data_IF_136074805117
#
_entry.id   IF_136074805117
#
_cell.length_a   1.000
_cell.length_b   1.000
_cell.length_c   1.000
_cell.angle_alpha   90.00
_cell.angle_beta   90.00
_cell.angle_gamma   90.00
#
_symmetry.space_group_name_H-M   'P 1'
#
loop_
_entity.id
_entity.type
_entity.pdbx_description
1 polymer ?
#
# COMPACT_ATOMS: atom_id res chain seq x y z
N UNK A 1 97.33 -25.93 16.71
CA UNK A 1 96.00 -24.78 17.15
C UNK A 1 95.94 -24.25 15.61
N UNK A 2 94.62 -24.96 15.40
CA UNK A 2 93.33 -24.50 16.01
C UNK A 2 93.12 -22.95 15.48
N UNK A 3 92.02 -21.98 14.70
CA UNK A 3 91.10 -22.56 14.27
C UNK A 3 89.95 -23.10 12.89
N UNK A 4 89.21 -24.09 12.91
CA UNK A 4 88.61 -24.16 11.55
C UNK A 4 87.13 -23.08 11.38
N UNK A 5 87.10 -22.50 10.57
CA UNK A 5 85.96 -21.78 10.60
C UNK A 5 84.96 -22.29 9.53
N UNK A 6 83.74 -23.26 10.32
CA UNK A 6 82.48 -23.76 9.61
C UNK A 6 81.30 -23.17 8.85
N UNK A 7 80.38 -23.49 8.15
CA UNK A 7 79.11 -23.37 8.69
C UNK A 7 78.72 -21.66 7.99
N UNK A 8 77.74 -22.53 6.67
CA UNK A 8 76.10 -22.53 6.52
C UNK A 8 75.38 -21.22 6.19
N UNK A 9 74.87 -21.44 5.07
CA UNK A 9 73.34 -21.35 4.64
C UNK A 9 72.90 -20.61 3.78
N UNK A 10 72.19 -21.41 2.51
CA UNK A 10 70.95 -20.68 2.31
C UNK A 10 70.63 -20.00 0.68
N UNK A 11 70.72 -20.53 -0.04
CA UNK A 11 69.78 -20.22 -1.43
C UNK A 11 68.99 -19.48 -1.31
N UNK A 12 68.47 -18.81 -2.06
CA UNK A 12 67.29 -17.23 -1.72
C UNK A 12 66.81 -18.00 -3.32
N UNK A 13 65.60 -18.82 -3.31
CA UNK A 13 64.83 -19.03 -4.39
C UNK A 13 63.94 -18.22 -4.31
N UNK A 14 63.45 -17.52 -5.56
CA UNK A 14 62.16 -16.90 -5.96
C UNK A 14 60.62 -17.15 -5.60
N UNK A 15 59.82 -17.22 -5.17
CA UNK A 15 58.83 -17.63 -4.50
C UNK A 15 57.64 -16.91 -5.32
N UNK A 16 57.06 -16.83 -6.37
CA UNK A 16 55.58 -16.14 -6.71
C UNK A 16 54.86 -16.03 -5.85
N UNK A 17 54.15 -15.09 -5.65
CA UNK A 17 52.84 -15.25 -4.94
C UNK A 17 52.31 -13.93 -4.88
N UNK A 18 51.22 -13.62 -6.37
CA UNK A 18 50.74 -12.39 -6.13
C UNK A 18 49.17 -12.10 -6.93
N UNK A 19 48.47 -13.04 -6.63
CA UNK A 19 46.89 -13.31 -7.08
C UNK A 19 46.71 -12.68 -6.56
N UNK A 20 45.30 -12.10 -6.98
CA UNK A 20 44.65 -10.71 -7.31
C UNK A 20 43.58 -11.72 -6.16
N UNK A 21 43.05 -11.44 -4.87
CA UNK A 21 41.82 -12.21 -4.59
C UNK A 21 40.48 -11.26 -4.96
N UNK A 22 40.07 -10.78 -5.99
CA UNK A 22 39.31 -10.37 -6.50
C UNK A 22 37.83 -10.51 -5.60
N UNK A 23 36.82 -9.75 -5.74
CA UNK A 23 35.60 -9.83 -4.65
C UNK A 23 35.19 -10.47 -4.89
N UNK A 24 34.31 -11.46 -4.35
CA UNK A 24 33.48 -12.41 -4.07
C UNK A 24 32.27 -12.32 -4.90
N UNK A 25 32.25 -12.64 -6.32
CA UNK A 25 30.95 -13.06 -6.90
C UNK A 25 29.85 -13.81 -6.28
N UNK A 26 29.01 -13.27 -6.06
CA UNK A 26 27.90 -14.11 -5.17
C UNK A 26 27.22 -14.97 -7.06
N UNK A 27 26.93 -16.44 -6.51
CA UNK A 27 25.99 -16.72 -7.11
C UNK A 27 24.98 -16.20 -7.68
N UNK A 28 24.37 -16.26 -9.33
CA UNK A 28 23.13 -15.88 -9.39
C UNK A 28 22.87 -17.44 -9.54
N UNK A 29 21.06 -17.02 -9.30
CA UNK A 29 20.29 -18.20 -9.24
C UNK A 29 20.19 -18.72 -10.74
N UNK A 30 19.67 -20.23 -11.12
CA UNK A 30 19.58 -20.73 -12.28
C UNK A 30 18.17 -20.20 -12.89
N UNK A 31 18.59 -19.60 -14.16
CA UNK A 31 17.57 -19.11 -15.10
C UNK A 31 16.67 -20.30 -15.13
N UNK A 32 15.58 -20.59 -14.83
CA UNK A 32 14.43 -21.34 -15.11
C UNK A 32 13.99 -20.93 -16.01
N UNK A 33 14.47 -21.56 -17.43
CA UNK A 33 13.80 -21.38 -18.74
C UNK A 33 12.56 -22.27 -19.31
N UNK A 34 11.36 -22.34 -18.37
CA UNK A 34 10.27 -22.79 -18.40
C UNK A 34 9.87 -22.56 -19.96
N UNK A 35 10.34 -23.55 -21.16
CA UNK A 35 9.76 -23.33 -22.06
C UNK A 35 8.04 -23.94 -21.96
N UNK A 36 7.32 -23.19 -22.11
CA UNK A 36 5.79 -23.55 -22.09
C UNK A 36 5.75 -23.70 -23.65
N UNK A 37 5.77 -24.88 -24.19
CA UNK A 37 5.16 -25.36 -25.89
C UNK A 37 4.12 -25.21 -26.00
N UNK A 38 3.61 -24.20 -26.64
CA UNK A 38 2.39 -23.83 -27.33
C UNK A 38 2.19 -24.55 -28.83
N UNK A 39 1.84 -25.55 -28.60
CA UNK A 39 0.62 -26.11 -29.93
C UNK A 39 -0.29 -27.13 -29.09
N UNK A 40 -1.35 -26.74 -29.76
CA UNK A 40 -2.55 -27.39 -30.11
C UNK A 40 -3.93 -27.33 -29.38
N UNK A 41 -4.62 -26.70 -30.07
CA UNK A 41 -5.93 -27.69 -30.31
C UNK A 41 -7.31 -26.24 -30.07
N UNK A 42 -7.41 -26.45 -31.57
CA UNK A 42 -8.50 -25.66 -31.46
C UNK A 42 -9.97 -26.78 -32.19
N UNK A 43 -10.59 -27.00 -31.15
CA UNK A 43 -12.02 -27.63 -31.35
C UNK A 43 -13.18 -26.53 -31.37
N UNK A 44 -14.02 -26.08 -32.29
CA UNK A 44 -14.90 -25.68 -32.26
C UNK A 44 -15.61 -26.06 -32.65
N UNK A 45 -16.87 -26.31 -31.38
CA UNK A 45 -18.13 -26.61 -31.15
C UNK A 45 -19.15 -26.36 -29.91
N UNK A 46 -20.14 -25.95 -30.22
CA UNK A 46 -21.43 -25.34 -30.77
C UNK A 46 -22.03 -24.48 -29.23
N UNK A 47 -22.53 -23.89 -30.32
CA UNK A 47 -23.74 -22.52 -29.74
C UNK A 47 -24.69 -23.49 -29.17
N UNK A 48 -25.16 -24.16 -28.03
CA UNK A 48 -26.25 -24.30 -27.97
C UNK A 48 -26.86 -23.47 -26.53
N UNK A 49 -27.44 -22.74 -26.86
CA UNK A 49 -28.55 -21.85 -26.27
C UNK A 49 -29.43 -22.75 -25.51
N UNK A 50 -29.11 -22.94 -23.80
CA UNK A 50 -30.04 -22.92 -22.84
C UNK A 50 -30.09 -22.80 -22.08
N UNK A 51 -30.58 -21.48 -22.31
CA UNK A 51 -31.40 -20.44 -21.34
C UNK A 51 -32.57 -21.13 -20.52
N UNK A 52 -31.90 -21.81 -19.34
CA UNK A 52 -32.72 -21.75 -17.70
C UNK A 52 -32.86 -21.35 -17.02
N UNK A 53 -33.90 -20.62 -17.12
CA UNK A 53 -34.62 -19.40 -16.16
C UNK A 53 -34.99 -20.60 -14.91
N UNK A 54 -34.22 -20.39 -14.10
CA UNK A 54 -34.51 -20.82 -12.35
C UNK A 54 -35.29 -19.83 -12.05
N UNK A 55 -36.65 -20.68 -11.66
CA UNK A 55 -37.70 -19.50 -10.97
C UNK A 55 -36.62 -19.25 -8.87
N UNK A 56 -37.14 -18.30 -8.59
CA UNK A 56 -36.50 -18.26 -7.43
C UNK A 56 -37.43 -18.88 -6.43
N UNK A 57 -37.26 -19.28 -5.76
CA UNK A 57 -38.15 -20.38 -5.10
C UNK A 57 -36.96 -19.44 -3.71
N UNK A 58 -37.28 -18.87 -2.82
CA UNK A 58 -37.19 -18.36 -0.92
C UNK A 58 -36.79 -19.51 -0.68
N UNK A 59 -36.00 -20.16 0.09
CA UNK A 59 -35.41 -21.10 0.85
C UNK A 59 -34.34 -20.08 2.59
N UNK A 60 -35.48 -19.98 3.30
CA UNK A 60 -34.79 -19.56 4.55
C UNK A 60 -33.76 -20.64 5.13
N UNK A 61 -32.81 -19.99 5.87
CA UNK A 61 -32.00 -21.00 6.11
C UNK A 61 -32.59 -21.20 7.71
N UNK A 62 -32.73 -22.66 8.33
CA UNK A 62 -33.34 -23.11 9.46
C UNK A 62 -31.67 -22.45 10.28
N UNK A 63 -32.61 -21.96 11.21
CA UNK A 63 -31.15 -20.78 12.44
C UNK A 63 -31.52 -22.61 13.46
N UNK A 64 -30.08 -22.89 13.54
CA UNK A 64 -29.36 -23.51 14.23
C UNK A 64 -29.48 -23.28 15.78
N UNK A 65 -30.25 -23.04 16.50
CA UNK A 65 -31.00 -23.16 17.72
C UNK A 65 -30.63 -24.21 18.64
N UNK A 66 -29.79 -24.83 19.33
CA UNK A 66 -29.44 -25.88 20.20
C UNK A 66 -29.84 -25.92 21.28
N UNK A 67 -30.19 -26.89 22.20
CA UNK A 67 -30.37 -27.20 23.44
C UNK A 67 -29.81 -28.81 23.13
N UNK A 68 -28.45 -28.80 23.89
CA UNK A 68 -28.94 -29.09 25.46
C UNK A 68 -29.28 -30.43 25.62
N UNK A 69 -28.72 -31.41 26.32
CA UNK A 69 -28.73 -32.65 27.28
C UNK A 69 -29.95 -32.38 28.38
N UNK A 70 -31.01 -33.57 28.11
CA UNK A 70 -31.27 -34.51 29.13
C UNK A 70 -31.56 -35.92 28.90
N UNK A 71 -31.10 -36.57 29.64
CA UNK A 71 -31.57 -38.22 29.86
C UNK A 71 -32.93 -38.83 29.95
N UNK A 72 -33.86 -38.51 29.63
CA UNK A 72 -35.52 -39.14 29.87
C UNK A 72 -35.32 -41.05 29.45
N UNK A 73 -35.34 -41.67 30.56
CA UNK A 73 -35.69 -42.86 30.72
C UNK A 73 -37.12 -43.28 30.43
N UNK A 74 -37.36 -44.51 30.57
CA UNK A 74 -38.56 -45.45 29.63
C UNK A 74 -39.31 -45.44 30.86
N UNK A 75 -40.52 -44.92 30.71
CA UNK A 75 -41.52 -44.84 31.67
C UNK A 75 -42.91 -45.99 30.65
N UNK A 76 -43.24 -46.43 31.31
CA UNK A 76 -44.24 -47.61 31.21
C UNK A 76 -45.29 -47.13 31.94
N UNK A 77 -46.07 -47.04 31.39
CA UNK A 77 -47.09 -47.68 32.17
C UNK A 77 -48.59 -47.84 31.35
N UNK A 78 -49.55 -48.43 31.73
CA UNK A 78 -50.09 -49.48 32.44
C UNK A 78 -51.23 -50.62 32.01
N UNK A 79 -51.46 -51.98 32.22
CA UNK A 79 -52.54 -52.76 32.48
C UNK A 79 -54.08 -52.23 32.96
N UNK A 80 -54.59 -51.89 32.00
CA UNK A 80 -56.12 -51.87 32.27
C UNK A 80 -56.73 -52.93 31.54
N UNK A 81 -57.14 -52.84 33.11
CA UNK A 81 -58.23 -54.78 33.57
C UNK A 81 -59.29 -54.88 32.84
N UNK A 82 -60.09 -56.38 32.30
CA UNK A 82 -61.43 -55.99 31.78
C UNK A 82 -62.45 -56.01 33.49
N UNK A 83 -63.14 -54.65 33.13
CA UNK A 83 -64.47 -55.05 34.27
C UNK A 83 -65.51 -56.04 34.44
N UNK A 84 -65.44 -57.02 34.97
CA UNK A 84 -66.04 -58.52 35.15
C UNK A 84 -67.38 -57.67 35.89
N UNK A 85 -68.39 -57.04 35.11
CA UNK A 85 -69.79 -57.05 35.49
C UNK A 85 -70.54 -58.63 36.35
N UNK A 86 -70.46 -58.52 37.12
CA UNK A 86 -71.39 -59.69 38.54
C UNK A 86 -72.24 -59.24 38.83
N UNK A 87 -73.71 -59.45 38.79
CA UNK A 87 -74.82 -58.95 38.66
C UNK A 87 -75.58 -60.12 39.18
N UNK A 88 -76.01 -60.06 40.64
CA UNK A 88 -76.24 -61.24 42.17
C UNK A 88 -77.82 -61.66 41.72
N UNK A 89 -77.97 -62.42 42.30
CA UNK A 89 -78.83 -63.11 42.63
C UNK A 89 -79.58 -62.17 43.72
N UNK A 90 -81.06 -61.98 43.66
CA UNK A 90 -81.73 -61.76 44.85
C UNK A 90 -83.15 -62.62 44.60
N UNK A 91 -83.63 -63.10 46.13
CA UNK A 91 -84.28 -64.27 46.12
C UNK A 91 -85.47 -63.51 46.72
N UNK A 92 -86.53 -65.22 47.01
CA UNK A 92 -88.01 -64.60 47.68
C UNK A 92 -89.29 -64.08 47.03
N UNK A 93 -90.25 -64.98 47.10
CA UNK A 93 -91.19 -65.35 48.43
C UNK A 93 -91.93 -66.62 47.86
N UNK A 94 -92.25 -67.26 48.46
CA UNK A 94 -92.84 -68.39 48.66
C UNK A 94 -94.43 -67.97 48.99
N UNK A 95 -95.24 -68.68 48.90
CA UNK A 95 -97.14 -69.56 49.49
C UNK A 95 -97.57 -69.73 48.01
N UNK A 96 -98.57 -70.76 48.97
CA UNK A 96 -99.36 -72.27 47.92
C UNK A 96 -100.60 -72.24 47.79
N UNK A 97 -100.58 -72.72 46.71
CA UNK A 97 -102.03 -73.00 46.34
C UNK A 97 -102.24 -74.31 45.49
N UNK A 98 -102.72 -75.59 45.97
CA UNK A 98 -103.29 -77.00 45.40
C UNK A 98 -102.69 -77.93 43.99
N UNK A 99 -102.47 -78.70 44.23
CA UNK A 99 -101.92 -80.08 43.78
C UNK A 99 -102.50 -80.99 42.99
N UNK A 100 -102.78 -80.81 41.53
CA UNK A 100 -103.41 -82.13 40.83
C UNK A 100 -103.15 -82.16 39.00
N UNK A 101 -102.28 -80.50 38.99
CA UNK A 101 -102.09 -79.88 37.34
C UNK A 101 -100.94 -79.37 37.36
N UNK A 102 -100.29 -79.11 38.28
CA UNK A 102 -99.07 -78.20 38.40
C UNK A 102 -97.57 -78.51 37.79
N UNK A 103 -97.38 -79.83 38.06
CA UNK A 103 -95.74 -80.70 37.86
C UNK A 103 -95.48 -80.55 36.62
N UNK A 104 -96.69 -80.97 35.62
CA UNK A 104 -96.48 -80.93 33.97
C UNK A 104 -96.38 -78.87 33.74
N UNK A 105 -97.09 -78.20 34.40
CA UNK A 105 -96.72 -76.43 34.16
C UNK A 105 -95.41 -76.08 34.98
N UNK A 106 -94.87 -77.14 35.94
CA UNK A 106 -93.54 -76.59 36.03
C UNK A 106 -92.20 -76.42 35.81
N UNK A 107 -92.77 -78.39 34.98
CA UNK A 107 -91.47 -78.81 34.52
C UNK A 107 -91.01 -78.24 33.10
N UNK A 108 -92.38 -77.85 32.68
CA UNK A 108 -92.35 -77.16 31.50
C UNK A 108 -91.83 -75.37 31.81
N UNK A 109 -92.44 -75.21 32.44
CA UNK A 109 -91.47 -73.78 33.31
C UNK A 109 -90.11 -73.94 33.54
N UNK A 110 -89.58 -75.28 33.96
CA UNK A 110 -88.26 -75.09 33.95
C UNK A 110 -87.60 -75.77 32.65
N UNK A 111 -88.33 -76.26 31.86
CA UNK A 111 -87.65 -76.49 29.98
C UNK A 111 -87.48 -74.88 29.78
N UNK A 112 -89.21 -74.31 29.88
CA UNK A 112 -89.03 -72.65 28.91
C UNK A 112 -87.98 -71.75 29.96
N UNK A 113 -87.41 -72.21 31.00
CA UNK A 113 -86.60 -71.31 31.81
C UNK A 113 -85.16 -71.82 31.33
N UNK A 114 -85.17 -72.59 31.12
CA UNK A 114 -83.66 -73.19 30.47
C UNK A 114 -83.37 -73.20 29.25
N UNK A 115 -84.48 -73.36 28.47
CA UNK A 115 -84.44 -72.34 27.12
C UNK A 115 -84.06 -71.05 26.86
N UNK A 116 -84.69 -70.23 27.41
CA UNK A 116 -84.38 -68.86 27.64
C UNK A 116 -83.36 -68.06 28.65
N UNK A 117 -82.60 -69.54 29.61
CA UNK A 117 -81.39 -69.51 29.84
C UNK A 117 -80.06 -69.88 28.37
N UNK A 118 -80.55 -70.72 27.93
CA UNK A 118 -79.93 -71.22 27.01
C UNK A 118 -79.64 -70.19 25.41
N UNK A 119 -81.22 -69.51 25.25
CA UNK A 119 -81.59 -68.56 24.29
C UNK A 119 -80.49 -67.00 24.64
N UNK A 120 -81.04 -66.32 25.96
CA UNK A 120 -80.05 -65.43 27.12
C UNK A 120 -78.55 -65.55 26.76
N UNK A 121 -77.74 -66.62 27.06
CA UNK A 121 -76.30 -67.57 26.83
C UNK A 121 -75.95 -67.19 25.10
N UNK A 122 -76.45 -67.71 24.22
CA UNK A 122 -76.47 -67.51 22.88
C UNK A 122 -76.52 -66.08 22.90
N UNK A 123 -77.34 -65.27 22.56
CA UNK A 123 -77.80 -64.40 22.38
C UNK A 123 -76.42 -63.14 22.82
N UNK A 124 -75.98 -63.51 24.13
CA UNK A 124 -74.86 -63.07 24.77
C UNK A 124 -73.65 -63.77 23.99
N UNK A 125 -73.13 -64.51 23.70
CA UNK A 125 -72.50 -65.10 22.38
C UNK A 125 -72.19 -64.50 21.39
N UNK A 126 -73.10 -63.94 20.81
CA UNK A 126 -73.33 -63.51 19.54
C UNK A 126 -73.15 -61.80 19.85
N UNK A 127 -73.46 -61.22 20.65
CA UNK A 127 -72.77 -59.63 21.25
C UNK A 127 -71.67 -59.95 21.34
N UNK A 128 -70.94 -60.63 22.32
CA UNK A 128 -69.63 -60.97 22.06
C UNK A 128 -68.87 -61.17 21.08
N UNK A 129 -69.37 -62.28 20.25
CA UNK A 129 -68.75 -62.08 18.45
C UNK A 129 -69.06 -60.82 17.64
N UNK A 130 -70.15 -60.24 17.98
CA UNK A 130 -70.13 -58.64 17.47
C UNK A 130 -69.42 -57.93 18.02
N UNK A 131 -69.00 -57.50 19.04
CA UNK A 131 -68.36 -56.39 19.88
C UNK A 131 -66.49 -57.15 19.35
N UNK A 132 -66.41 -58.64 19.56
CA UNK A 132 -65.14 -58.72 18.45
C UNK A 132 -65.20 -58.59 17.25
N UNK A 133 -66.09 -58.66 16.20
CA UNK A 133 -66.04 -58.46 14.91
C UNK A 133 -65.71 -56.72 14.48
N UNK A 134 -66.33 -55.63 15.66
CA UNK A 134 -66.30 -54.69 15.40
C UNK A 134 -64.91 -54.35 15.66
N UNK A 135 -63.91 -54.66 16.66
CA UNK A 135 -62.71 -54.93 17.00
C UNK A 135 -62.04 -55.24 16.03
N UNK A 136 -61.94 -56.51 15.41
CA UNK A 136 -61.27 -57.12 14.16
C UNK A 136 -61.42 -55.67 13.15
N UNK A 137 -62.54 -55.24 12.96
CA UNK A 137 -62.99 -54.73 11.75
C UNK A 137 -62.02 -52.92 12.19
N UNK A 138 -62.11 -52.61 13.38
CA UNK A 138 -61.88 -51.32 13.88
C UNK A 138 -60.21 -51.44 13.73
N UNK A 139 -59.53 -52.48 13.30
CA UNK A 139 -58.09 -52.94 13.52
C UNK A 139 -57.48 -53.11 11.90
N UNK A 140 -58.33 -53.12 11.41
CA UNK A 140 -58.00 -53.30 9.69
C UNK A 140 -57.34 -51.71 9.41
N UNK A 141 -57.69 -50.26 9.34
CA UNK A 141 -57.36 -49.18 9.35
C UNK A 141 -55.94 -49.16 9.86
N UNK A 142 -55.35 -49.87 11.35
CA UNK A 142 -54.33 -49.47 12.49
C UNK A 142 -53.15 -50.28 11.73
N UNK A 143 -53.52 -51.71 10.99
CA UNK A 143 -52.78 -52.36 9.87
C UNK A 143 -52.29 -51.84 9.29
N UNK A 144 -53.00 -51.12 8.85
CA UNK A 144 -52.81 -50.29 6.90
C UNK A 144 -51.87 -49.10 7.39
N UNK A 145 -52.18 -48.32 8.58
CA UNK A 145 -51.33 -47.29 8.79
C UNK A 145 -49.80 -47.51 9.42
N UNK A 146 -50.12 -48.78 10.32
CA UNK A 146 -48.36 -49.34 10.48
C UNK A 146 -47.82 -49.97 9.42
N UNK A 147 -48.36 -50.60 8.16
CA UNK A 147 -47.54 -50.94 6.88
C UNK A 147 -47.18 -49.50 6.24
N UNK A 148 -47.87 -48.47 6.24
CA UNK A 148 -47.88 -47.19 5.77
C UNK A 148 -46.39 -46.61 6.36
N UNK A 149 -45.98 -46.19 7.78
CA UNK A 149 -45.60 -45.70 8.51
C UNK A 149 -44.25 -46.92 8.42
N UNK A 150 -43.62 -48.26 8.36
CA UNK A 150 -43.15 -48.94 7.94
C UNK A 150 -42.79 -48.55 6.48
N UNK A 151 -43.36 -48.20 5.42
CA UNK A 151 -43.17 -47.68 4.39
C UNK A 151 -42.05 -46.39 4.08
N UNK A 152 -42.50 -45.71 5.04
CA UNK A 152 -42.18 -43.96 4.83
C UNK A 152 -41.05 -44.52 5.50
N UNK A 153 -40.87 -45.59 7.18
CA UNK A 153 -39.23 -45.59 7.72
C UNK A 153 -38.12 -45.67 6.26
N UNK A 154 -38.81 -47.45 5.68
CA UNK A 154 -37.15 -47.29 4.71
C UNK A 154 -37.14 -46.90 3.96
N UNK A 155 -38.41 -45.64 3.17
CA UNK A 155 -38.19 -44.88 2.35
C UNK A 155 -36.78 -43.69 2.89
N UNK A 156 -37.33 -43.21 4.03
CA UNK A 156 -36.54 -42.06 4.71
C UNK A 156 -35.13 -42.98 5.23
N UNK A 157 -34.95 -43.87 5.39
CA UNK A 157 -33.86 -44.71 5.77
C UNK A 157 -33.03 -44.88 4.47
N UNK A 158 -33.80 -45.20 3.45
CA UNK A 158 -32.79 -44.84 2.09
C UNK A 158 -32.48 -43.64 1.38
N UNK A 159 -32.72 -42.84 1.93
CA UNK A 159 -32.78 -41.20 1.53
C UNK A 159 -31.77 -40.91 2.52
N UNK A 160 -31.39 -41.10 3.39
CA UNK A 160 -30.23 -40.90 4.25
C UNK A 160 -29.11 -41.18 4.23
N UNK A 161 -29.08 -42.76 3.54
CA UNK A 161 -27.95 -43.53 3.29
C UNK A 161 -27.73 -42.93 1.90
N UNK A 162 -28.57 -42.49 1.09
CA UNK A 162 -27.95 -41.71 -0.39
C UNK A 162 -27.57 -40.32 0.05
N UNK A 163 -27.63 -39.33 0.96
CA UNK A 163 -27.28 -38.26 1.43
C UNK A 163 -26.45 -38.74 2.07
N UNK A 164 -25.99 -39.51 2.82
CA UNK A 164 -24.72 -39.86 3.73
C UNK A 164 -23.15 -40.48 2.03
N UNK A 165 -23.96 -40.83 1.52
CA UNK A 165 -22.97 -41.19 0.61
C UNK A 165 -22.33 -40.35 -0.61
N UNK A 166 -23.94 -39.06 -0.63
CA UNK A 166 -23.23 -37.64 -1.30
C UNK A 166 -22.20 -37.32 -0.83
N UNK A 167 -22.72 -36.81 0.68
CA UNK A 167 -22.00 -36.13 1.54
C UNK A 167 -20.28 -36.55 1.53
N UNK A 168 -20.32 -37.94 1.52
CA UNK A 168 -18.96 -38.85 1.61
C UNK A 168 -18.18 -38.46 -0.04
N UNK A 169 -19.34 -38.60 -1.22
CA UNK A 169 -17.95 -38.19 -1.98
C UNK A 169 -17.97 -36.65 -1.80
N UNK A 170 -18.71 -35.86 -1.76
CA UNK A 170 -18.41 -34.18 -1.57
C UNK A 170 -16.74 -33.77 -0.83
N UNK A 171 -17.18 -35.00 0.50
CA UNK A 171 -15.75 -34.73 1.21
C UNK A 171 -14.19 -35.17 0.63
N UNK A 172 -14.95 -36.48 -0.51
CA UNK A 172 -13.42 -36.91 -0.91
C UNK A 172 -13.24 -35.49 -1.88
N UNK A 173 -14.08 -35.42 -2.72
CA UNK A 173 -13.99 -34.02 -3.91
C UNK A 173 -13.15 -33.33 -3.39
N UNK A 174 -13.73 -32.62 -2.29
CA UNK A 174 -12.63 -31.15 -1.63
C UNK A 174 -11.38 -31.77 -1.36
N UNK A 175 -11.41 -33.24 -0.73
CA UNK A 175 -9.93 -32.94 -0.25
C UNK A 175 -8.83 -33.36 -1.15
N UNK A 176 -9.63 -33.84 -2.33
CA UNK A 176 -8.65 -34.01 -3.57
C UNK A 176 -8.49 -32.78 -4.43
N UNK A 177 -9.44 -31.36 -3.93
CA UNK A 177 -9.17 -30.72 -4.57
C UNK A 177 -8.33 -29.53 -3.59
N UNK A 178 -8.45 -29.66 -2.31
CA UNK A 178 -7.02 -29.41 -1.23
C UNK A 178 -5.83 -29.92 -1.66
N UNK A 179 -5.62 -31.28 -1.68
CA UNK A 179 -4.42 -31.89 -2.06
C UNK A 179 -4.24 -31.47 -3.28
N UNK A 180 -4.95 -31.44 -4.66
CA UNK A 180 -4.30 -31.01 -5.75
C UNK A 180 -3.59 -29.78 -5.65
N UNK A 181 -3.34 -29.46 -4.73
CA UNK A 181 -2.45 -28.25 -4.18
C UNK A 181 -2.75 -27.00 -5.38
N UNK A 182 -3.92 -26.49 -5.80
CA UNK A 182 -3.71 -25.64 -6.38
C UNK A 182 -4.56 -24.19 -4.90
N UNK A 183 -5.11 -25.09 -3.79
CA UNK A 183 -5.20 -23.72 -2.81
C UNK A 183 -3.91 -23.55 -1.97
N UNK A 184 -3.23 -24.52 -1.97
CA UNK A 184 -1.85 -24.19 -1.35
C UNK A 184 -0.88 -23.57 -2.13
N UNK A 185 -0.52 -23.69 -3.50
CA UNK A 185 0.13 -22.97 -4.57
C UNK A 185 -0.62 -20.88 -4.73
N UNK A 186 -2.00 -21.11 -4.82
CA UNK A 186 -2.52 -19.71 -4.55
C UNK A 186 -2.01 -19.05 -2.46
N UNK A 187 -1.88 -19.84 -2.06
CA UNK A 187 -1.91 -19.27 -0.72
C UNK A 187 -0.35 -19.08 -0.73
N UNK A 188 0.55 -20.04 -1.44
CA UNK A 188 2.35 -19.62 -0.88
C UNK A 188 2.57 -18.70 -1.93
N UNK A 189 1.89 -18.60 -3.60
CA UNK A 189 2.11 -17.64 -4.36
C UNK A 189 1.77 -15.70 -3.29
N UNK A 190 0.80 -16.19 -2.09
CA UNK A 190 0.22 -14.41 -1.46
C UNK A 190 1.22 -14.31 -0.36
N UNK A 191 1.16 -15.38 0.01
CA UNK A 191 2.32 -15.49 1.11
C UNK A 191 4.11 -15.19 0.93
N UNK A 192 4.33 -15.32 -0.72
CA UNK A 192 5.60 -15.12 -0.85
C UNK A 192 5.77 -13.61 -1.44
N UNK A 193 5.03 -12.97 -1.91
CA UNK A 193 4.41 -11.91 -2.37
C UNK A 193 4.45 -10.60 -1.08
N UNK A 194 3.54 -11.25 0.03
CA UNK A 194 3.83 -10.40 1.33
C UNK A 194 5.22 -10.24 1.89
N UNK A 195 5.74 -11.43 1.83
CA UNK A 195 6.91 -11.81 2.27
C UNK A 195 8.39 -11.07 1.41
N UNK A 196 7.95 -10.74 0.35
CA UNK A 196 8.82 -10.02 -0.68
C UNK A 196 8.75 -8.65 -0.34
N UNK A 197 7.51 -8.27 0.06
CA UNK A 197 7.37 -6.68 0.17
C UNK A 197 7.76 -6.12 1.55
N UNK A 198 7.66 -6.94 2.64
CA UNK A 198 8.32 -7.20 3.77
C UNK A 198 9.81 -6.87 4.16
N UNK A 199 10.04 -7.66 3.29
CA UNK A 199 11.99 -8.04 3.16
C UNK A 199 11.98 -6.58 2.51
N UNK A 200 11.52 -6.05 1.36
CA UNK A 200 11.80 -4.79 0.63
C UNK A 200 11.64 -3.95 1.48
N UNK A 201 10.67 -3.27 1.94
CA UNK A 201 10.73 -2.55 2.97
C UNK A 201 11.82 -2.23 4.10
N UNK A 202 11.93 -3.62 5.22
CA UNK A 202 13.31 -4.06 5.83
C UNK A 202 14.08 -3.64 5.55
N UNK A 203 14.53 -4.42 4.18
CA UNK A 203 15.98 -4.39 3.70
C UNK A 203 16.25 -2.81 3.70
N UNK A 204 15.46 -1.79 2.99
CA UNK A 204 15.35 -0.90 2.29
C UNK A 204 15.56 0.27 3.54
N UNK A 205 14.88 0.01 4.63
CA UNK A 205 15.14 1.05 5.65
C UNK A 205 16.23 0.51 6.50
N UNK A 206 16.75 -0.80 6.73
CA UNK A 206 18.80 -0.93 7.34
C UNK A 206 19.41 -0.85 6.66
N UNK A 207 19.64 -0.82 5.16
CA UNK A 207 20.17 0.01 4.48
C UNK A 207 20.48 1.31 4.49
N UNK A 208 19.23 2.18 4.33
CA UNK A 208 19.40 3.89 4.91
C UNK A 208 19.67 3.57 6.09
N UNK A 209 19.24 3.17 7.16
CA UNK A 209 20.03 3.35 8.67
C UNK A 209 21.72 3.29 8.39
N UNK A 210 21.63 2.04 8.12
CA UNK A 210 23.62 2.26 7.94
C UNK A 210 23.92 2.95 7.15
N UNK A 211 23.68 3.24 5.74
CA UNK A 211 24.22 4.16 5.13
C UNK A 211 23.92 5.39 6.03
N UNK A 212 23.07 6.20 6.84
CA UNK A 212 23.50 7.22 7.73
C UNK A 212 24.63 7.37 8.72
N UNK A 213 24.47 5.93 9.23
CA UNK A 213 25.77 5.54 10.05
C UNK A 213 26.89 5.78 9.61
N UNK A 214 27.04 5.31 8.39
CA UNK A 214 28.48 4.58 7.85
C UNK A 214 29.17 6.31 7.05
N UNK A 215 27.95 7.32 6.07
CA UNK A 215 28.26 8.14 6.08
C UNK A 215 28.19 9.39 6.77
N UNK A 216 29.68 9.00 7.68
CA UNK A 216 29.16 10.22 8.65
C UNK A 216 29.01 11.89 8.11
N UNK A 217 28.39 12.59 8.72
CA UNK A 217 28.17 14.30 8.59
C UNK A 217 29.53 14.64 8.67
N UNK A 218 30.77 14.17 9.00
CA UNK A 218 31.77 14.91 8.64
C UNK A 218 32.04 14.87 7.12
N UNK A 219 31.80 13.52 5.97
CA UNK A 219 32.16 13.28 4.93
C UNK A 219 31.01 13.78 4.01
N UNK A 220 30.10 13.78 4.73
CA UNK A 220 29.08 14.97 3.71
C UNK A 220 29.22 16.22 3.89
N UNK A 221 29.89 17.05 4.74
CA UNK A 221 30.74 18.44 4.58
C UNK A 221 31.71 18.56 4.07
N UNK A 222 32.10 17.85 3.93
CA UNK A 222 33.85 17.58 3.16
C UNK A 222 33.43 17.68 2.01
N UNK A 223 32.53 16.52 1.26
CA UNK A 223 32.36 16.35 -0.45
C UNK A 223 31.53 17.77 -0.70
N UNK A 224 30.70 18.42 0.13
CA UNK A 224 29.99 20.06 -0.02
C UNK A 224 31.20 20.59 -0.16
N UNK A 225 32.30 21.15 0.63
CA UNK A 225 33.61 21.88 0.37
C UNK A 225 34.00 20.95 -0.63
N UNK A 226 34.72 20.11 -0.62
CA UNK A 226 35.55 20.16 -2.24
C UNK A 226 34.39 20.60 -3.12
N UNK A 227 32.93 20.30 -3.83
CA UNK A 227 32.38 20.35 -4.77
C UNK A 227 32.00 21.80 -4.75
N UNK A 228 32.26 22.60 -3.62
CA UNK A 228 32.30 24.51 -3.68
C UNK A 228 33.72 24.18 -4.13
N UNK A 229 34.76 23.88 -3.76
CA UNK A 229 36.04 24.85 -4.24
C UNK A 229 36.41 24.35 -5.41
N UNK A 230 35.81 23.07 -5.72
CA UNK A 230 35.42 22.79 -7.54
C UNK A 230 34.97 23.86 -8.25
N UNK A 231 33.69 24.05 -7.93
CA UNK A 231 33.21 25.53 -8.53
C UNK A 231 33.59 26.62 -8.25
N UNK A 232 34.68 27.20 -7.73
CA UNK A 232 35.24 28.11 -6.85
C UNK A 232 36.62 28.17 -7.98
N UNK A 233 37.09 27.10 -8.38
CA UNK A 233 38.39 26.94 -9.29
C UNK A 233 37.83 27.22 -10.49
N UNK A 234 36.63 26.70 -10.87
CA UNK A 234 36.23 26.61 -12.27
C UNK A 234 35.23 28.06 -12.73
N UNK A 235 35.10 28.68 -11.55
CA UNK A 235 34.44 29.92 -11.35
C UNK A 235 35.93 31.14 -11.99
N UNK A 236 36.83 30.57 -11.31
CA UNK A 236 38.05 31.64 -11.05
C UNK A 236 38.88 31.65 -12.53
N UNK A 237 38.56 30.06 -12.98
CA UNK A 237 39.44 29.65 -14.30
C UNK A 237 38.84 30.70 -15.38
N UNK A 238 37.18 30.72 -15.42
CA UNK A 238 36.74 31.25 -16.42
C UNK A 238 36.50 33.02 -16.13
N UNK A 239 36.74 33.37 -15.09
CA UNK A 239 36.94 34.77 -15.15
C UNK A 239 38.13 34.87 -15.60
N UNK A 240 39.34 34.15 -14.87
CA UNK A 240 40.67 34.71 -15.83
C UNK A 240 40.60 34.55 -16.88
N UNK A 241 40.38 33.57 -18.13
CA UNK A 241 39.96 33.58 -19.30
C UNK A 241 39.41 34.67 -19.68
N UNK A 242 37.87 34.86 -19.34
CA UNK A 242 36.76 36.27 -19.63
C UNK A 242 38.00 37.58 -19.27
N UNK A 243 38.45 37.91 -18.64
CA UNK A 243 39.31 38.83 -18.31
C UNK A 243 40.67 38.68 -19.37
N UNK A 244 41.13 37.97 -19.47
CA UNK A 244 42.34 38.05 -20.47
C UNK A 244 41.66 38.16 -21.82
N UNK A 245 40.36 37.61 -22.22
CA UNK A 245 39.85 38.14 -23.44
C UNK A 245 39.31 39.80 -23.22
N UNK A 246 38.96 40.22 -22.29
CA UNK A 246 38.16 41.28 -22.53
C UNK A 246 39.50 42.27 -22.43
N UNK A 247 40.72 42.27 -22.01
CA UNK A 247 41.93 43.07 -21.80
C UNK A 247 42.63 43.17 -23.14
N UNK A 248 42.33 42.27 -24.32
CA UNK A 248 42.59 42.07 -25.44
C UNK A 248 42.08 43.25 -26.05
N UNK A 249 41.00 43.73 -26.05
CA UNK A 249 39.64 44.42 -26.54
C UNK A 249 40.54 45.91 -26.69
N UNK A 250 40.72 46.12 -27.75
CA UNK A 250 41.67 47.81 -27.97
C UNK A 250 40.57 48.88 -28.15
N UNK A 251 41.04 50.04 -28.54
CA UNK A 251 40.14 51.48 -28.28
C UNK A 251 39.53 51.18 -29.76
N UNK A 252 40.33 50.32 -30.95
CA UNK A 252 39.70 50.12 -32.47
C UNK A 252 38.92 49.56 -32.45
N UNK A 253 38.69 48.73 -31.20
CA UNK A 253 37.23 47.60 -31.24
C UNK A 253 36.54 47.52 -30.31
N UNK A 254 35.75 48.65 -29.87
CA UNK A 254 34.76 48.76 -29.26
C UNK A 254 33.69 48.21 -29.05
N UNK A 255 33.29 47.57 -30.27
CA UNK A 255 31.91 46.79 -30.46
C UNK A 255 32.34 45.40 -30.47
N UNK A 256 33.67 44.73 -29.81
CA UNK A 256 33.94 43.56 -29.51
C UNK A 256 33.42 43.17 -28.41
N UNK A 257 32.67 41.98 -28.30
CA UNK A 257 32.04 41.72 -27.01
C UNK A 257 32.70 41.14 -26.35
N UNK A 258 31.74 41.37 -24.97
CA UNK A 258 32.89 41.52 -23.74
C UNK A 258 31.82 39.78 -23.00
N UNK A 259 33.18 39.23 -23.12
CA UNK A 259 33.12 37.84 -22.31
C UNK A 259 32.34 37.90 -20.91
N UNK A 260 31.19 37.50 -20.58
CA UNK A 260 30.69 37.40 -18.76
C UNK A 260 31.61 36.84 -17.55
N UNK A 261 31.78 38.04 -17.06
CA UNK A 261 31.99 37.08 -15.98
C UNK A 261 31.29 36.28 -14.86
N UNK A 262 31.62 35.52 -14.35
CA UNK A 262 30.78 34.70 -13.49
C UNK A 262 30.99 35.28 -12.04
N UNK A 263 29.77 35.25 -11.45
CA UNK A 263 29.80 35.93 -9.87
C UNK A 263 30.55 34.65 -8.88
N UNK A 264 31.45 35.50 -7.43
CA UNK A 264 31.85 34.69 -6.70
C UNK A 264 30.46 33.91 -5.63
N UNK A 265 31.24 32.52 -5.69
CA UNK A 265 30.18 32.03 -4.66
C UNK A 265 29.91 32.65 -3.13
N UNK A 266 28.63 32.43 -2.84
CA UNK A 266 28.70 33.58 -1.49
C UNK A 266 29.18 32.29 -0.31
N UNK A 267 29.61 33.00 0.53
CA UNK A 267 30.57 31.92 1.60
C UNK A 267 29.60 31.72 2.34
N UNK A 268 29.59 29.96 2.89
CA UNK A 268 29.21 29.19 3.53
C UNK A 268 29.25 29.76 4.93
N UNK A 269 27.98 30.22 4.75
CA UNK A 269 26.97 30.96 6.55
C UNK A 269 26.67 31.87 6.40
N UNK A 270 26.60 32.44 4.59
CA UNK A 270 25.30 33.25 4.61
C UNK A 270 23.89 32.48 4.49
N UNK A 271 23.34 33.09 5.52
CA UNK A 271 21.83 32.58 5.32
C UNK A 271 21.20 32.39 3.92
N UNK A 272 21.33 31.38 3.49
CA UNK A 272 20.56 32.05 2.00
C UNK A 272 19.13 32.44 1.61
N UNK A 273 18.80 33.54 1.99
CA UNK A 273 17.52 34.23 1.71
C UNK A 273 17.13 33.21 0.44
N UNK A 274 16.27 32.39 0.60
CA UNK A 274 15.49 31.88 -0.20
C UNK A 274 15.00 32.99 -1.74
N UNK A 275 16.31 32.91 -2.41
CA UNK A 275 15.80 33.35 -3.33
C UNK A 275 14.24 33.10 -4.33
N UNK A 276 13.57 33.91 -3.91
CA UNK A 276 11.99 33.94 -4.54
C UNK A 276 12.96 33.98 -6.15
N UNK A 277 12.65 33.13 -6.74
CA UNK A 277 12.39 32.71 -7.57
C UNK A 277 11.50 32.69 -8.29
N UNK A 278 11.03 34.37 -8.81
CA UNK A 278 9.78 34.28 -9.48
C UNK A 278 9.80 32.98 -10.95
N UNK A 279 9.69 31.97 -10.71
CA UNK A 279 9.93 31.03 -11.87
C UNK A 279 8.39 31.45 -11.97
N UNK A 280 7.97 32.30 -12.84
CA UNK A 280 6.66 32.46 -13.96
C UNK A 280 6.18 30.98 -14.25
N UNK A 281 5.40 30.11 -13.51
CA UNK A 281 4.42 29.18 -14.08
C UNK A 281 3.50 29.83 -15.36
N UNK A 282 3.96 29.93 -16.22
CA UNK A 282 2.82 30.49 -17.29
C UNK A 282 1.79 29.64 -17.24
N UNK A 283 0.77 30.26 -16.25
CA UNK A 283 -0.18 29.31 -16.32
C UNK A 283 -1.20 29.36 -17.64
N UNK A 284 -1.04 28.70 -18.28
CA UNK A 284 -1.91 28.06 -19.27
C UNK A 284 -3.64 28.49 -18.79
N UNK A 285 -4.26 29.16 -19.85
CA UNK A 285 -5.57 29.81 -18.95
C UNK A 285 -6.55 28.29 -19.89
N UNK A 286 -6.41 27.38 -18.84
CA UNK A 286 -7.80 26.29 -18.84
C UNK A 286 -8.98 27.12 -19.09
N UNK A 287 -9.21 26.74 -20.23
CA UNK A 287 -10.75 26.90 -20.75
C UNK A 287 -11.73 26.37 -19.71
N UNK A 288 -13.03 27.47 -19.34
CA UNK A 288 -14.16 26.91 -18.38
C UNK A 288 -14.97 26.79 -19.42
N UNK A 289 -15.34 25.19 -19.36
CA UNK A 289 -16.74 24.67 -20.29
C UNK A 289 -17.60 24.41 -19.29
N UNK A 290 -18.95 24.92 -19.04
CA UNK A 290 -20.14 24.82 -18.05
C UNK A 290 -20.99 23.80 -18.97
N UNK A 291 -21.95 23.46 -18.28
CA UNK A 291 -22.90 22.28 -18.87
C UNK A 291 -22.76 20.73 -19.16
N UNK A 292 -23.21 19.91 -18.11
CA UNK A 292 -23.33 18.65 -18.63
C UNK A 292 -23.75 18.08 -17.36
N UNK A 293 -24.91 17.42 -16.73
CA UNK A 293 -26.18 17.07 -15.77
C UNK A 293 -25.29 15.68 -15.54
N UNK A 294 -25.33 15.42 -14.51
CA UNK A 294 -24.73 13.85 -14.07
C UNK A 294 -25.75 12.43 -14.33
N UNK A 295 -25.81 11.73 -14.70
CA UNK A 295 -26.11 10.34 -14.87
C UNK A 295 -25.53 9.16 -15.04
N UNK A 296 -24.33 8.54 -13.56
CA UNK A 296 -23.96 6.92 -13.46
C UNK A 296 -23.57 6.46 -12.28
N UNK A 297 -23.64 5.28 -12.13
CA UNK A 297 -24.10 4.49 -10.60
C UNK A 297 -22.84 3.95 -10.30
N UNK A 298 -22.90 3.11 -9.14
CA UNK A 298 -21.54 3.22 -8.38
C UNK A 298 -20.30 2.90 -8.33
N UNK A 299 -19.05 3.50 -8.17
CA UNK A 299 -18.21 2.81 -8.40
C UNK A 299 -17.64 2.20 -7.32
N UNK A 300 -17.37 0.87 -7.36
CA UNK A 300 -16.34 0.00 -7.09
C UNK A 300 -15.20 0.73 -6.33
N UNK A 301 -14.35 0.16 -5.15
CA UNK A 301 -13.33 0.96 -4.65
C UNK A 301 -12.25 0.32 -4.82
N UNK A 302 -11.28 0.92 -6.10
CA UNK A 302 -10.27 0.86 -6.12
C UNK A 302 -9.31 1.22 -5.13
N UNK A 303 -8.78 0.45 -4.59
CA UNK A 303 -7.70 0.79 -3.45
C UNK A 303 -6.56 1.91 -4.65
N UNK A 304 -6.52 2.85 -3.69
CA UNK A 304 -5.43 4.18 -4.03
C UNK A 304 -4.13 3.19 -4.27
N UNK A 305 -3.34 3.36 -5.48
CA UNK A 305 -1.67 2.91 -5.95
C UNK A 305 -1.33 3.58 -5.15
N UNK A 306 -0.28 3.10 -4.03
CA UNK A 306 0.77 3.73 -2.95
C UNK A 306 1.30 5.25 -3.33
N UNK A 307 0.78 6.14 -2.73
CA UNK A 307 1.86 7.31 -3.05
C UNK A 307 3.17 6.58 -2.58
N UNK A 308 3.96 6.39 -3.38
CA UNK A 308 5.51 6.09 -3.32
C UNK A 308 6.35 7.69 -3.10
N UNK A 309 6.09 7.53 -1.63
CA UNK A 309 6.77 8.38 -1.07
C UNK A 309 7.89 8.33 -1.53
N UNK A 310 8.67 8.95 -2.69
CA UNK A 310 9.88 9.21 -3.21
C UNK A 310 10.69 9.76 -2.27
N UNK A 311 11.39 8.74 -1.15
CA UNK A 311 12.05 9.61 -0.31
C UNK A 311 12.76 10.71 -0.58
N UNK A 312 12.76 11.66 0.30
CA UNK A 312 13.95 12.32 -0.09
C UNK A 312 14.99 12.15 0.17
N UNK A 313 15.62 11.81 -0.65
CA UNK A 313 17.02 11.80 -1.04
C UNK A 313 16.99 12.61 -1.24
N UNK A 314 18.01 13.61 -0.64
CA UNK A 314 18.94 14.78 -0.09
C UNK A 314 18.60 15.03 -1.87
N UNK A 315 18.04 16.23 -2.11
CA UNK A 315 18.44 16.80 -3.50
C UNK A 315 19.59 17.27 -2.61
N UNK A 316 20.96 16.75 -3.34
CA UNK A 316 21.86 16.73 -2.75
C UNK A 316 22.41 17.78 -3.25
N UNK A 317 21.66 19.24 -2.51
CA UNK A 317 22.59 20.74 -2.73
C UNK A 317 23.22 20.85 -3.55
N UNK A 318 22.18 20.74 -5.36
CA UNK A 318 22.71 20.75 -6.48
C UNK A 318 23.32 22.04 -6.82
N UNK A 319 24.17 22.62 -5.66
CA UNK A 319 25.07 23.65 -6.00
C UNK A 319 24.78 24.12 -7.40
N UNK A 320 24.02 25.50 -7.75
CA UNK A 320 23.69 25.83 -9.02
C UNK A 320 24.60 26.09 -9.68
N UNK A 321 25.18 25.97 -10.60
CA UNK A 321 26.33 26.37 -11.28
C UNK A 321 26.25 27.77 -10.98
N UNK A 322 27.45 28.92 -10.96
CA UNK A 322 27.72 30.15 -10.51
C UNK A 322 27.15 31.17 -12.21
N UNK A 323 25.84 31.86 -12.03
CA UNK A 323 25.52 32.33 -13.39
C UNK A 323 25.94 33.81 -13.21
N UNK A 324 26.09 34.42 -14.69
CA UNK A 324 26.44 35.81 -14.96
C UNK A 324 25.72 36.59 -14.55
N UNK A 325 26.35 37.83 -13.71
CA UNK A 325 24.49 38.84 -13.41
C UNK A 325 23.87 39.01 -15.09
N UNK A 326 22.51 38.53 -14.57
CA UNK A 326 21.65 39.23 -15.64
C UNK A 326 21.82 40.54 -16.54
N UNK A 327 22.44 41.56 -15.40
CA UNK A 327 23.24 43.30 -16.22
C UNK A 327 24.40 43.07 -16.76
N UNK A 328 24.74 41.90 -17.04
CA UNK A 328 26.66 41.91 -17.22
C UNK A 328 26.01 42.82 -19.04
N UNK A 329 26.85 43.34 -19.26
CA UNK A 329 26.73 44.15 -20.78
C UNK A 329 27.50 43.04 -21.65
N UNK A 330 26.69 43.44 -22.96
CA UNK A 330 27.37 42.36 -24.37
C UNK A 330 28.27 43.40 -24.08
N UNK A 331 28.64 44.88 -24.75
CA UNK A 331 29.52 45.42 -25.08
C UNK A 331 30.07 46.91 -24.44
N UNK A 332 31.29 47.52 -24.86
CA UNK A 332 31.72 48.29 -23.51
C UNK A 332 30.76 49.81 -24.19
N UNK A 333 30.14 50.01 -25.06
CA UNK A 333 29.61 51.42 -25.35
C UNK A 333 28.02 50.98 -24.71
N UNK A 334 27.42 49.53 -24.24
CA UNK A 334 26.44 49.28 -23.63
C UNK A 334 26.77 49.15 -21.95
N UNK A 335 27.38 49.17 -21.65
CA UNK A 335 28.41 49.39 -20.37
C UNK A 335 28.27 51.19 -20.05
N UNK A 336 29.09 51.91 -20.84
CA UNK A 336 29.26 53.27 -20.66
C UNK A 336 27.34 53.90 -20.83
N UNK A 337 26.74 53.21 -21.13
CA UNK A 337 24.87 53.86 -21.16
C UNK A 337 24.03 53.19 -19.75
N UNK A 338 24.81 52.24 -19.32
CA UNK A 338 24.39 51.62 -17.79
C UNK A 338 23.96 53.25 -16.74
N UNK A 339 23.06 53.34 -16.21
CA UNK A 339 22.41 54.36 -15.10
C UNK A 339 23.12 54.18 -13.61
N UNK A 340 23.62 55.15 -13.28
CA UNK A 340 24.48 54.84 -12.16
C UNK A 340 23.93 53.91 -10.90
N UNK A 341 22.73 54.24 -11.07
CA UNK A 341 21.94 52.68 -10.14
C UNK A 341 22.23 50.87 -10.86
N UNK A 342 22.14 50.88 -11.69
CA UNK A 342 22.45 49.64 -12.95
C UNK A 342 23.88 49.41 -12.73
N UNK A 343 24.82 50.38 -12.71
CA UNK A 343 26.72 50.11 -12.41
C UNK A 343 26.62 50.20 -10.73
N UNK A 344 25.76 50.63 -9.69
CA UNK A 344 25.87 50.14 -8.54
C UNK A 344 25.77 48.83 -8.21
N UNK A 345 24.44 48.43 -9.19
CA UNK A 345 24.22 46.44 -8.75
C UNK A 345 24.78 46.06 -9.16
N UNK A 346 25.34 46.44 -10.53
CA UNK A 346 26.92 45.56 -10.69
C UNK A 346 28.16 45.65 -10.37
N UNK A 347 28.30 46.33 -9.88
CA UNK A 347 29.76 46.50 -8.78
C UNK A 347 29.26 45.42 -7.78
N UNK A 348 27.83 45.82 -7.01
CA UNK A 348 27.68 44.80 -6.31
C UNK A 348 27.24 43.30 -5.85
N UNK A 349 26.76 43.27 -7.34
CA UNK A 349 26.71 41.65 -7.52
C UNK A 349 28.39 40.75 -7.57
N UNK A 350 29.10 41.91 -8.33
CA UNK A 350 30.45 41.30 -7.91
C UNK A 350 31.36 41.36 -6.67
N UNK A 351 30.63 41.50 -5.95
CA UNK A 351 31.23 41.93 -4.41
C UNK A 351 32.58 42.78 -4.54
N UNK A 352 32.36 43.99 -5.62
CA UNK A 352 33.10 45.10 -5.55
C UNK A 352 33.22 46.21 -4.32
N UNK A 353 31.74 46.40 -4.28
CA UNK A 353 31.83 47.05 -3.25
C UNK A 353 32.20 46.73 -1.70
N UNK A 354 32.74 47.09 -0.91
CA UNK A 354 33.56 47.66 0.22
C UNK A 354 32.51 47.76 1.02
N UNK A 355 32.14 46.77 1.88
CA UNK A 355 30.66 47.02 2.84
C UNK A 355 31.42 47.99 4.60
N UNK A 356 32.43 48.17 4.32
CA UNK A 356 33.30 49.56 5.34
C UNK A 356 32.81 50.59 4.81
N UNK A 357 32.56 51.17 3.41
CA UNK A 357 32.15 52.19 3.47
C UNK A 357 31.12 53.11 3.11
N UNK A 358 29.94 52.16 4.04
CA UNK A 358 29.03 52.79 3.82
C UNK A 358 28.81 53.66 4.84
N UNK A 359 28.58 55.26 4.34
CA UNK A 359 27.60 55.96 4.21
C UNK A 359 27.23 57.21 3.88
N UNK A 360 28.82 57.25 3.43
CA UNK A 360 28.42 59.08 2.58
C UNK A 360 28.76 59.88 1.51
N UNK A 361 29.99 58.52 0.63
CA UNK A 361 30.31 59.00 -0.49
C UNK A 361 30.02 57.96 -1.06
N UNK A 362 28.93 58.56 -1.69
CA UNK A 362 28.33 58.02 -3.06
C UNK A 362 29.46 58.36 -4.18
N UNK A 363 30.69 57.18 -4.80
CA UNK A 363 31.59 57.55 -5.46
C UNK A 363 30.67 57.65 -6.75
N UNK A 364 31.46 58.70 -7.77
CA UNK A 364 30.59 59.07 -9.00
C UNK A 364 30.72 57.55 -9.46
N UNK A 365 29.37 57.35 -10.54
CA UNK A 365 29.31 56.65 -11.35
C UNK A 365 30.71 56.35 -12.21
N UNK A 366 31.14 56.75 -12.63
CA UNK A 366 32.68 56.80 -13.31
C UNK A 366 33.68 56.25 -12.40
N UNK A 367 33.52 56.34 -11.19
CA UNK A 367 34.86 55.67 -10.40
C UNK A 367 33.88 54.19 -10.29
N UNK A 368 33.08 53.90 -9.90
CA UNK A 368 32.43 52.66 -9.73
C UNK A 368 32.40 51.82 -11.39
N UNK A 369 32.37 52.96 -12.50
CA UNK A 369 32.76 51.74 -13.67
C UNK A 369 34.19 51.77 -13.83
N UNK A 370 34.59 52.92 -13.58
CA UNK A 370 36.40 52.47 -13.79
C UNK A 370 36.92 51.14 -13.13
N UNK A 371 36.62 50.97 -11.55
CA UNK A 371 36.39 49.86 -10.60
C UNK A 371 36.28 48.47 -11.41
N UNK A 372 34.47 48.85 -12.26
CA UNK A 372 34.72 47.67 -12.90
C UNK A 372 35.20 47.34 -14.23
N UNK A 373 35.36 48.32 -14.90
CA UNK A 373 36.39 48.19 -16.07
C UNK A 373 37.94 47.07 -16.13
N UNK A 374 38.12 48.17 -14.34
CA UNK A 374 39.19 47.11 -13.92
C UNK A 374 39.37 45.80 -13.31
N UNK A 375 37.95 45.40 -13.01
CA UNK A 375 37.84 44.59 -12.40
C UNK A 375 37.80 43.26 -13.74
N UNK A 376 37.20 44.00 -14.78
CA UNK A 376 37.16 42.83 -15.89
C UNK A 376 37.95 42.58 -16.67
N UNK A 377 39.15 43.53 -16.32
CA UNK A 377 40.72 43.42 -17.51
C UNK A 377 40.52 44.13 -18.66
N UNK A 378 39.45 45.65 -18.64
CA UNK A 378 40.06 46.28 -19.08
C UNK A 378 40.91 47.47 -19.17
N UNK A 379 41.47 47.67 -19.80
CA UNK A 379 42.77 48.60 -19.82
C UNK A 379 42.73 49.82 -19.56
N UNK A 380 41.39 50.28 -20.29
CA UNK A 380 40.71 51.51 -20.11
C UNK A 380 40.08 52.45 -18.68
N UNK A 381 41.15 53.59 -18.73
CA UNK A 381 40.41 54.27 -17.57
C UNK A 381 39.64 55.52 -18.21
N UNK A 382 38.46 56.10 -17.97
CA UNK A 382 37.61 56.88 -17.42
C UNK A 382 38.31 58.23 -17.16
N UNK A 383 37.95 58.58 -18.08
CA UNK A 383 39.13 60.61 -16.99
C UNK A 383 37.87 60.80 -16.48
N UNK A 384 37.28 60.91 -15.33
CA UNK A 384 36.63 61.44 -15.27
C UNK A 384 36.65 63.07 -15.39
N UNK A 385 36.40 63.49 -16.30
CA UNK A 385 35.96 65.05 -16.79
C UNK A 385 35.80 65.66 -15.00
N UNK A 386 36.72 66.28 -14.42
CA UNK A 386 37.07 67.01 -13.06
C UNK A 386 36.31 67.86 -13.83
N UNK A 387 34.75 68.29 -13.43
CA UNK A 387 34.54 69.77 -13.91
C UNK A 387 35.19 70.51 -13.29
N UNK A 388 35.75 71.03 -14.03
CA UNK A 388 37.07 72.33 -14.01
C UNK A 388 35.75 72.73 -13.20
N UNK A 389 36.06 73.59 -11.72
CA UNK A 389 35.28 74.72 -11.14
C UNK A 389 35.20 75.91 -12.00
N UNK A 390 34.72 76.23 -13.03
CA UNK A 390 34.78 77.25 -14.16
C UNK A 390 34.00 78.07 -13.34
N UNK A 391 34.26 79.23 -12.68
CA UNK A 391 33.97 80.23 -12.55
C UNK A 391 33.03 80.24 -11.19
N UNK A 392 33.83 80.47 -9.97
CA UNK A 392 34.05 81.67 -9.46
C UNK A 392 35.03 82.03 -8.11
N UNK A 393 35.73 82.80 -8.55
CA UNK A 393 36.17 84.34 -7.84
C UNK A 393 37.33 85.13 -8.24
N UNK A 394 36.77 85.46 -9.18
CA UNK A 394 37.54 86.85 -9.55
C UNK A 394 37.13 87.76 -8.71
N UNK A 395 37.77 87.97 -7.27
CA UNK A 395 37.59 88.97 -6.34
C UNK A 395 38.90 89.05 -5.51
N UNK A 396 39.81 89.42 -5.85
CA UNK A 396 41.51 89.27 -5.24
C UNK A 396 41.76 89.92 -3.70
N UNK A 397 42.75 89.55 -3.22
CA UNK A 397 43.49 90.31 -2.30
C UNK A 397 44.86 89.62 -2.51
N UNK A 398 45.99 90.26 -2.66
CA UNK A 398 47.66 89.76 -2.57
C UNK A 398 47.67 89.84 -1.35
N UNK A 399 48.17 89.46 -0.49
CA UNK A 399 48.80 89.25 0.82
C UNK A 399 49.91 88.23 1.34
N UNK A 400 51.47 88.99 0.77
CA UNK A 400 52.41 88.65 0.89
C UNK A 400 52.31 87.99 2.80
N UNK A 401 53.13 86.55 2.46
CA UNK A 401 53.91 86.19 3.67
C UNK A 401 54.83 85.10 3.56
N UNK A 402 56.30 85.87 3.56
CA UNK A 402 57.67 85.10 4.58
C UNK A 402 57.79 83.80 4.10
N UNK A 403 58.87 83.21 2.95
CA UNK A 403 59.96 82.43 3.37
C UNK A 403 60.42 82.53 4.32
N UNK A 404 60.51 81.25 5.36
CA UNK A 404 61.53 80.93 6.08
C UNK A 404 61.80 79.05 5.91
N UNK A 405 63.41 79.05 5.34
CA UNK A 405 63.99 77.59 5.65
C UNK A 405 64.10 77.06 6.70
N UNK A 406 64.13 75.83 6.38
CA UNK A 406 64.30 75.39 7.55
C UNK A 406 65.43 74.05 6.85
N UNK A 407 66.39 73.89 6.95
CA UNK A 407 66.99 72.95 6.78
C UNK A 407 67.56 72.03 8.06
N UNK A 408 66.92 70.58 7.78
CA UNK A 408 67.21 69.59 8.84
C UNK A 408 67.79 68.28 8.24
N UNK A 409 69.18 68.57 8.62
CA UNK A 409 70.14 67.47 8.43
C UNK A 409 69.72 66.46 9.40
N UNK A 410 69.99 65.22 9.39
CA UNK A 410 70.42 64.08 10.07
C UNK A 410 70.15 62.29 9.54
#
# INVERSE_FOLDING_TARGET
MARKTSQANNARSPAARGQSTGPAAWPLPPKLTSAINNNNSVYSAPDSAYDIKLPDSAIDPPSSALPKDEPLTPKSPDSKSPTSVVTAFTSQTVLPRNPSTTKDVEAVNELLGTMKLTLGALGATFDTLGEQTLKVAELGPAIDANYQISLVRKQLDDQHKRQEQRMQDVKVLLKDEFKGGQLQERLQEVAATIVRDVVKREIAQRVRKQLQEQVTQSMRGQVVQYQRQILEVKASLHNSEARRHNGLIRTSSIEEQLRPLVRPLPPMGSPSTPLSGNTVVQSSPSTIDPLAMPTSPPREVTPLPGAVVEGSGIKLFELLPPTPSPLFPRDLPTLMKLGDDEVKTLVSDYGLLTPHLNESVERSREDNLNRFLSYIGVGFQLVTGSTSPAGLEAAGTPLVRSRSEAIGVL
#
